data_IF_372598547589
#
_entry.id   IF_372598547589
#
_cell.length_a   1.000
_cell.length_b   1.000
_cell.length_c   1.000
_cell.angle_alpha   90.00
_cell.angle_beta   90.00
_cell.angle_gamma   90.00
#
_symmetry.space_group_name_H-M   'P 1'
#
loop_
_entity.id
_entity.type
_entity.pdbx_description
1 polymer ?
#
# COMPACT_ATOMS: atom_id res chain seq x y z
N UNK A 1 -8.94 0.44 -4.88
CA UNK A 1 -10.06 0.09 -5.40
C UNK A 1 -10.50 -0.73 -6.68
N UNK A 2 -10.35 0.12 -7.46
CA UNK A 2 -10.22 0.57 -9.07
C UNK A 2 -8.82 -0.69 -9.50
N UNK A 3 -8.08 -0.42 -9.22
CA UNK A 3 -6.80 -1.58 -9.40
C UNK A 3 -6.78 -3.01 -8.73
N UNK A 4 -7.36 -2.75 -7.63
CA UNK A 4 -7.98 -4.26 -7.20
C UNK A 4 -8.80 -5.13 -7.74
N UNK A 5 -10.06 -4.36 -8.54
CA UNK A 5 -10.83 -5.23 -9.52
C UNK A 5 -10.22 -5.21 -10.48
N UNK A 6 -9.46 -4.73 -11.36
CA UNK A 6 -9.12 -4.94 -12.43
C UNK A 6 -8.18 -6.33 -12.04
N UNK A 7 -7.47 -6.15 -11.15
CA UNK A 7 -6.95 -7.40 -10.77
C UNK A 7 -7.47 -8.95 -10.68
N UNK A 8 -8.64 -8.83 -10.00
CA UNK A 8 -9.88 -9.54 -9.63
C UNK A 8 -10.24 -9.96 -11.30
N UNK A 9 -10.75 -9.30 -12.10
CA UNK A 9 -10.74 -9.64 -13.47
C UNK A 9 -9.97 -10.43 -14.30
N UNK A 10 -8.95 -9.94 -13.93
CA UNK A 10 -7.12 -10.28 -14.55
C UNK A 10 -7.02 -11.78 -14.18
N UNK A 11 -6.76 -12.05 -12.93
CA UNK A 11 -6.85 -13.27 -12.46
C UNK A 11 -7.88 -14.38 -12.68
N UNK A 12 -9.01 -13.93 -12.72
CA UNK A 12 -10.22 -14.58 -13.33
C UNK A 12 -10.04 -14.69 -14.48
N UNK A 13 -9.84 -14.20 -15.67
CA UNK A 13 -9.44 -14.43 -16.54
C UNK A 13 -8.20 -15.18 -17.11
N UNK A 14 -6.99 -15.21 -15.89
CA UNK A 14 -5.84 -16.03 -16.32
C UNK A 14 -6.34 -17.60 -15.76
N UNK A 15 -6.98 -17.73 -14.77
CA UNK A 15 -7.88 -19.41 -14.44
C UNK A 15 -8.69 -19.75 -15.68
N UNK A 16 -9.43 -18.78 -16.29
CA UNK A 16 -10.01 -19.62 -17.19
C UNK A 16 -9.45 -20.08 -18.58
N UNK A 17 -8.09 -19.67 -18.65
CA UNK A 17 -7.82 -18.93 -20.27
C UNK A 17 -6.52 -20.17 -20.24
N UNK A 18 -7.00 -21.44 -19.46
CA UNK A 18 -6.48 -22.78 -20.42
C UNK A 18 -7.24 -23.30 -21.57
N UNK A 19 -7.63 -22.33 -22.39
CA UNK A 19 -8.29 -22.85 -23.89
C UNK A 19 -8.11 -21.28 -24.45
N UNK A 20 -7.52 -20.11 -24.01
CA UNK A 20 -7.29 -18.87 -24.87
C UNK A 20 -6.31 -18.14 -24.58
N UNK A 21 -5.60 -17.80 -25.93
CA UNK A 21 -4.29 -16.75 -25.53
C UNK A 21 -4.01 -16.32 -24.45
N UNK A 22 -2.55 -16.47 -23.95
CA UNK A 22 -2.49 -15.81 -22.51
C UNK A 22 -1.81 -14.50 -22.41
N UNK A 23 -1.73 -13.86 -23.53
CA UNK A 23 -1.51 -12.74 -23.78
C UNK A 23 -2.66 -11.49 -23.00
N UNK A 24 -3.35 -11.63 -23.45
CA UNK A 24 -4.62 -10.89 -22.51
C UNK A 24 -4.71 -10.52 -21.63
N UNK A 25 -4.53 -11.97 -20.70
CA UNK A 25 -4.42 -12.07 -19.49
C UNK A 25 -3.37 -11.17 -19.16
N UNK A 26 -1.93 -11.41 -19.18
CA UNK A 26 -0.95 -10.80 -19.65
C UNK A 26 -0.62 -9.34 -19.01
N UNK A 27 -1.18 -8.41 -20.27
CA UNK A 27 -2.09 -7.36 -20.32
C UNK A 27 -2.19 -6.75 -19.19
N UNK A 28 -3.68 -7.30 -18.74
CA UNK A 28 -4.15 -6.44 -17.62
C UNK A 28 -3.90 -6.63 -16.44
N UNK A 29 -3.31 -8.02 -16.34
CA UNK A 29 -2.03 -8.09 -15.36
C UNK A 29 -1.05 -6.85 -14.36
N UNK A 30 0.05 -6.74 -15.65
CA UNK A 30 0.52 -6.02 -15.83
C UNK A 30 0.03 -4.22 -15.78
N UNK A 31 -1.11 -3.94 -16.16
CA UNK A 31 -1.66 -2.92 -16.12
C UNK A 31 -1.90 -2.99 -14.23
N UNK A 32 -3.04 -3.91 -13.97
CA UNK A 32 -3.30 -3.62 -12.73
C UNK A 32 -1.65 -4.10 -11.50
N UNK A 33 -0.98 -4.86 -11.87
CA UNK A 33 0.08 -4.76 -11.01
C UNK A 33 1.26 -3.16 -11.02
N UNK A 34 1.07 -2.44 -12.22
CA UNK A 34 1.63 -0.67 -12.08
C UNK A 34 0.71 0.20 -11.29
N UNK A 35 -0.29 -0.09 -11.48
CA UNK A 35 -1.43 0.88 -10.62
C UNK A 35 -1.22 0.21 -9.34
N UNK A 36 -1.45 -0.74 -8.53
CA UNK A 36 -1.39 -1.47 -7.52
C UNK A 36 0.03 -1.04 -6.59
N UNK A 37 1.09 -0.92 -7.57
CA UNK A 37 2.21 -0.41 -6.87
C UNK A 37 2.86 0.80 -6.80
N UNK A 38 2.16 1.69 -7.63
CA UNK A 38 2.46 3.33 -7.81
C UNK A 38 1.07 3.33 -6.82
N UNK A 39 0.20 3.14 -6.26
CA UNK A 39 -0.79 3.71 -5.39
C UNK A 39 0.03 3.20 -4.00
N UNK A 40 0.35 1.76 -3.81
CA UNK A 40 1.36 1.62 -2.48
C UNK A 40 2.26 2.94 -2.36
N UNK A 41 3.21 2.78 -3.20
CA UNK A 41 4.12 3.98 -3.03
C UNK A 41 3.77 5.59 -2.53
N UNK A 42 2.74 5.78 -3.72
CA UNK A 42 2.17 7.28 -3.21
C UNK A 42 1.36 7.38 -2.08
N UNK A 43 0.48 6.09 -1.10
CA UNK A 43 0.19 6.26 0.20
C UNK A 43 1.45 6.18 1.03
N UNK A 44 2.29 5.83 1.03
CA UNK A 44 3.98 6.27 2.01
C UNK A 44 4.14 6.90 2.05
N UNK A 45 4.27 7.94 0.42
CA UNK A 45 4.64 9.53 0.26
C UNK A 45 3.71 10.46 1.02
N UNK A 46 2.39 10.40 0.65
CA UNK A 46 1.78 11.21 1.28
C UNK A 46 1.65 11.25 2.85
N UNK A 47 1.54 9.77 3.78
CA UNK A 47 1.63 9.61 5.04
C UNK A 47 2.71 10.25 5.86
N UNK A 48 3.58 10.17 5.35
CA UNK A 48 4.91 10.44 6.46
C UNK A 48 5.24 11.86 5.93
N UNK A 49 6.24 12.48 7.41
CA UNK A 49 6.88 13.95 7.46
C UNK A 49 7.90 13.80 6.21
N UNK A 50 7.88 14.71 5.70
CA UNK A 50 9.67 14.99 4.62
C UNK A 50 10.75 14.29 4.79
N UNK A 51 10.88 14.35 6.50
CA UNK A 51 12.35 14.26 7.00
C UNK A 51 12.46 12.17 6.96
N UNK A 52 11.27 11.78 6.77
CA UNK A 52 11.20 10.34 7.23
C UNK A 52 11.10 9.39 5.45
N UNK A 53 11.03 10.46 4.79
CA UNK A 53 10.25 9.44 3.93
C UNK A 53 11.86 8.76 2.68
N UNK A 54 12.86 8.71 2.99
CA UNK A 54 13.94 8.58 2.48
C UNK A 54 14.05 6.94 3.11
N UNK A 55 13.77 6.85 4.79
CA UNK A 55 13.50 5.68 5.46
C UNK A 55 12.78 4.57 5.22
N UNK A 56 11.71 5.32 4.95
CA UNK A 56 10.25 4.44 4.61
C UNK A 56 10.59 3.56 3.16
N UNK A 57 10.81 4.66 2.37
CA UNK A 57 11.34 4.08 0.72
C UNK A 57 12.39 3.18 1.05
N UNK A 58 13.42 2.90 1.63
CA UNK A 58 14.25 2.10 1.62
C UNK A 58 13.92 0.60 2.14
N UNK A 59 13.18 1.09 3.44
CA UNK A 59 12.33 0.18 4.07
C UNK A 59 11.45 -0.90 3.34
N UNK A 60 10.75 -0.06 2.18
CA UNK A 60 9.76 -0.76 1.52
C UNK A 60 10.52 -1.50 0.06
N UNK A 61 11.59 -0.46 -0.29
CA UNK A 61 12.61 -1.07 -1.47
C UNK A 61 13.23 -2.36 -1.08
N UNK A 62 13.92 -2.22 0.04
CA UNK A 62 14.58 -3.49 1.00
C UNK A 62 13.75 -4.65 1.16
N UNK A 63 12.51 -4.55 1.60
CA UNK A 63 11.68 -5.62 1.78
C UNK A 63 11.51 -6.30 0.59
N UNK A 64 10.68 -5.34 -0.83
CA UNK A 64 10.09 -5.83 -2.18
C UNK A 64 12.05 -6.80 -2.56
N UNK A 65 12.66 -6.39 -2.13
CA UNK A 65 13.91 -7.15 -3.22
C UNK A 65 14.68 -8.69 -2.47
N UNK A 66 14.22 -8.42 -0.90
CA UNK A 66 13.80 -9.94 -0.21
C UNK A 66 13.28 -10.88 -1.06
N UNK A 67 11.78 -10.26 -0.78
CA UNK A 67 10.78 -11.21 -1.34
C UNK A 67 11.09 -11.95 -2.53
N UNK A 68 11.49 -10.63 -3.59
CA UNK A 68 12.04 -11.31 -5.11
C UNK A 68 12.85 -11.99 -4.90
N UNK A 69 14.14 -12.37 -4.50
CA UNK A 69 15.20 -13.05 -4.12
C UNK A 69 15.11 -14.10 -3.44
N UNK A 70 14.17 -14.54 -2.49
CA UNK A 70 13.85 -15.66 -2.17
C UNK A 70 13.15 -16.36 -3.00
N UNK A 71 12.14 -15.67 -3.60
CA UNK A 71 11.23 -16.51 -4.90
C UNK A 71 11.84 -16.54 -5.63
N UNK A 72 12.61 -16.16 -6.99
CA UNK A 72 13.83 -16.58 -7.65
C UNK A 72 14.52 -17.59 -6.99
N UNK A 73 15.17 -17.72 -5.94
CA UNK A 73 15.68 -19.05 -5.41
C UNK A 73 14.93 -20.34 -5.06
N UNK A 74 13.56 -19.89 -4.77
CA UNK A 74 12.89 -21.43 -4.62
C UNK A 74 12.48 -21.88 -6.34
N UNK A 75 12.04 -20.59 -7.21
CA UNK A 75 12.05 -20.89 -8.63
C UNK A 75 12.96 -21.79 -9.48
N UNK A 76 14.34 -21.17 -8.82
CA UNK A 76 15.67 -21.85 -9.30
C UNK A 76 15.73 -23.75 -8.71
N UNK A 77 15.51 -23.41 -7.51
CA UNK A 77 14.95 -24.67 -6.98
C UNK A 77 14.36 -25.98 -7.83
N UNK A 78 13.22 -25.46 -7.84
CA UNK A 78 11.89 -25.98 -8.38
C UNK A 78 12.33 -26.26 -10.03
N UNK A 79 13.17 -25.63 -10.57
CA UNK A 79 13.56 -26.29 -11.95
C UNK A 79 14.51 -26.78 -11.67
N UNK A 80 15.72 -26.87 -10.88
CA UNK A 80 16.34 -27.89 -10.72
C UNK A 80 15.75 -29.06 -10.55
N UNK A 81 14.53 -29.66 -9.71
CA UNK A 81 14.46 -30.69 -8.92
C UNK A 81 13.38 -31.33 -10.78
N UNK A 82 12.82 -30.89 -11.61
CA UNK A 82 11.87 -31.40 -12.52
C UNK A 82 13.39 -31.24 -13.61
N UNK A 83 14.70 -31.38 -13.32
CA UNK A 83 15.54 -31.28 -14.62
C UNK A 83 15.56 -31.00 -15.87
N UNK A 84 14.88 -28.96 -15.54
CA UNK A 84 14.77 -28.44 -16.44
C UNK A 84 13.92 -28.25 -17.12
N UNK A 85 13.06 -29.17 -16.88
CA UNK A 85 11.14 -28.93 -17.19
C UNK A 85 10.56 -27.98 -16.12
N UNK A 86 9.56 -27.72 -16.60
CA UNK A 86 8.94 -26.05 -16.00
C UNK A 86 7.24 -26.21 -15.28
N UNK A 87 6.88 -27.73 -15.10
CA UNK A 87 5.71 -27.94 -15.07
C UNK A 87 5.77 -27.55 -13.53
N UNK A 88 6.69 -28.34 -12.51
CA UNK A 88 6.52 -27.87 -11.18
C UNK A 88 6.10 -26.36 -10.55
N UNK A 89 7.49 -25.75 -11.49
CA UNK A 89 7.40 -23.64 -11.53
C UNK A 89 5.79 -23.33 -11.67
N UNK A 90 5.02 -24.10 -12.84
CA UNK A 90 4.15 -23.31 -13.42
C UNK A 90 2.91 -23.58 -11.94
N UNK A 91 2.92 -24.79 -11.46
CA UNK A 91 2.17 -25.17 -10.40
C UNK A 91 2.27 -24.65 -9.15
N UNK A 92 3.87 -24.16 -8.55
CA UNK A 92 4.04 -23.44 -7.92
C UNK A 92 3.38 -21.61 -8.36
N UNK A 93 3.66 -21.05 -9.46
CA UNK A 93 2.99 -20.32 -9.87
C UNK A 93 1.42 -19.63 -9.64
N UNK A 94 0.58 -21.04 -9.97
CA UNK A 94 -0.92 -21.09 -10.01
C UNK A 94 -0.96 -21.04 -8.73
N UNK A 95 -0.33 -21.43 -7.59
CA UNK A 95 -0.65 -21.73 -6.06
C UNK A 95 -0.32 -20.30 -5.22
N UNK A 96 1.09 -20.36 -5.96
CA UNK A 96 1.29 -18.69 -5.15
C UNK A 96 0.23 -17.21 -5.55
N UNK A 97 -0.29 -17.15 -6.88
CA UNK A 97 -1.52 -16.20 -7.59
C UNK A 97 -2.81 -16.90 -6.60
N UNK A 98 -3.20 -18.03 -6.43
CA UNK A 98 -4.45 -18.66 -5.12
C UNK A 98 -4.11 -17.25 -3.57
N UNK A 99 -2.90 -17.72 -3.08
CA UNK A 99 -2.51 -17.52 -2.08
C UNK A 99 -2.65 -15.43 -1.95
N UNK A 100 -2.15 -15.14 -3.06
CA UNK A 100 -2.29 -13.37 -3.05
C UNK A 100 -3.21 -12.95 -3.42
N UNK A 101 -4.37 -13.97 -3.87
CA UNK A 101 -6.08 -13.50 -4.05
C UNK A 101 -6.83 -13.55 -2.32
N UNK A 102 -6.31 -14.73 -1.62
CA UNK A 102 -6.68 -14.93 -0.37
C UNK A 102 -6.05 -13.59 0.95
N UNK A 103 -4.77 -13.15 0.62
CA UNK A 103 -4.01 -12.16 1.06
C UNK A 103 -4.73 -10.73 0.62
N UNK A 104 -5.43 -10.51 -0.53
CA UNK A 104 -5.71 -9.25 -0.88
C UNK A 104 -7.32 -9.58 -0.69
N UNK A 105 -7.85 -10.34 -0.73
CA UNK A 105 -9.19 -10.43 0.58
C UNK A 105 -9.06 -9.80 1.98
N UNK A 106 -7.97 -10.71 2.02
CA UNK A 106 -8.00 -10.73 3.67
C UNK A 106 -7.41 -9.15 4.03
N UNK A 107 -6.96 -8.07 2.99
CA UNK A 107 -6.53 -6.93 3.39
C UNK A 107 -7.39 -6.14 3.45
N UNK A 108 -8.70 -6.50 1.95
CA UNK A 108 -9.46 -5.59 2.37
C UNK A 108 -10.87 -5.86 3.42
N UNK A 109 -10.60 -6.83 3.75
CA UNK A 109 -11.05 -7.11 5.30
C UNK A 109 -10.88 -5.78 5.78
N UNK A 110 -9.63 -6.04 6.72
CA UNK A 110 -8.59 -5.10 7.41
C UNK A 110 -9.16 -3.60 6.95
N UNK A 111 -9.07 -3.36 6.04
CA UNK A 111 -9.34 -1.75 5.47
C UNK A 111 -10.32 -1.33 5.80
N UNK A 112 -11.55 -2.96 5.57
CA UNK A 112 -12.76 -1.92 5.79
C UNK A 112 -13.04 -1.89 7.01
N UNK A 113 -12.48 -2.87 7.99
CA UNK A 113 -12.94 -3.04 9.74
C UNK A 113 -11.57 -2.10 10.53
N UNK A 114 -10.72 -1.28 10.13
CA UNK A 114 -10.33 -0.92 10.85
C UNK A 114 -9.79 0.86 10.32
N UNK A 115 -10.15 0.88 8.90
CA UNK A 115 -10.30 2.77 8.39
C UNK A 115 -11.00 3.06 8.30
N UNK A 116 -12.72 2.81 8.04
CA UNK A 116 -13.80 3.42 8.06
C UNK A 116 -13.99 4.21 7.11
N UNK A 117 -13.62 3.94 5.90
CA UNK A 117 -13.87 4.72 4.76
C UNK A 117 -13.33 6.07 4.75
N UNK A 118 -12.33 6.33 6.34
CA UNK A 118 -12.06 7.93 6.23
C UNK A 118 -11.55 8.41 5.16
N UNK A 119 -10.89 7.75 4.41
CA UNK A 119 -10.04 8.87 2.61
C UNK A 119 -11.18 8.45 1.76
N UNK A 120 -12.36 8.12 1.59
CA UNK A 120 -12.90 8.27 0.31
C UNK A 120 -14.01 9.12 1.13
N UNK A 121 -14.23 9.58 2.01
CA UNK A 121 -15.32 10.46 2.49
C UNK A 121 -15.52 11.95 2.02
N UNK A 122 -16.58 11.94 1.31
CA UNK A 122 -17.15 13.26 0.27
C UNK A 122 -16.81 14.50 0.86
N UNK A 123 -16.39 15.44 0.76
CA UNK A 123 -15.95 16.51 0.81
C UNK A 123 -16.90 17.52 1.83
N UNK A 124 -18.55 16.98 1.48
CA UNK A 124 -19.59 17.21 2.24
C UNK A 124 -19.82 16.77 3.73
N UNK A 125 -19.64 14.96 3.87
CA UNK A 125 -19.17 14.19 5.24
C UNK A 125 -17.83 14.53 6.02
N UNK A 126 -16.72 15.37 5.33
CA UNK A 126 -15.47 15.23 5.65
C UNK A 126 -16.01 16.51 6.87
N UNK A 127 -16.94 17.68 6.79
CA UNK A 127 -17.20 18.46 7.48
C UNK A 127 -17.50 18.24 9.10
N UNK A 128 -18.83 17.39 8.68
CA UNK A 128 -19.85 16.68 9.90
C UNK A 128 -18.62 15.82 10.58
N UNK A 129 -18.05 15.28 10.32
CA UNK A 129 -16.44 14.56 11.21
C UNK A 129 -15.59 15.12 11.79
N UNK A 130 -15.20 16.59 11.27
CA UNK A 130 -14.35 17.28 12.26
C UNK A 130 -15.38 18.40 13.29
N UNK A 131 -16.67 18.40 12.82
CA UNK A 131 -17.39 19.66 14.04
C UNK A 131 -18.05 18.02 14.82
N UNK A 132 -17.94 16.86 14.84
CA UNK A 132 -17.88 15.82 15.76
C UNK A 132 -16.84 15.63 16.87
N UNK A 133 -15.46 16.04 16.48
CA UNK A 133 -13.83 15.69 16.86
C UNK A 133 -13.85 16.99 17.53
N UNK A 134 -14.19 17.89 18.31
CA UNK A 134 -13.60 19.19 19.10
C UNK A 134 -13.06 18.95 19.98
N UNK A 135 -11.19 18.36 19.70
CA UNK A 135 -10.51 18.32 20.88
C UNK A 135 -8.86 18.60 20.28
N UNK A 136 -8.89 17.90 19.22
CA UNK A 136 -7.47 18.19 18.76
C UNK A 136 -6.56 18.77 17.96
N UNK A 137 -7.42 19.82 17.63
CA UNK A 137 -6.57 21.31 16.93
C UNK A 137 -6.93 22.48 17.76
N UNK A 138 -7.46 22.46 19.06
CA UNK A 138 -7.69 23.30 19.50
C UNK A 138 -6.27 22.97 20.47
N UNK A 139 -6.03 22.01 21.02
CA UNK A 139 -5.03 21.75 21.89
C UNK A 139 -3.63 22.23 21.15
N UNK A 140 -3.66 21.39 19.93
CA UNK A 140 -2.50 22.37 19.05
C UNK A 140 -2.39 24.11 19.05
N UNK A 141 -3.24 24.49 18.96
CA UNK A 141 -3.19 25.85 18.50
C UNK A 141 -3.15 26.25 19.87
N UNK A 142 -3.76 25.99 21.20
CA UNK A 142 -3.73 26.35 22.37
C UNK A 142 -2.11 26.26 23.03
N UNK A 143 -1.66 25.33 22.46
CA UNK A 143 0.31 24.84 22.60
C UNK A 143 0.82 26.31 21.98
N UNK A 144 0.11 26.72 20.71
CA UNK A 144 1.47 27.41 19.72
C UNK A 144 1.44 28.54 20.50
N UNK A 145 0.19 29.56 21.05
CA UNK A 145 0.29 30.52 21.55
C UNK A 145 0.73 30.68 22.61
N UNK A 146 0.09 29.43 23.68
CA UNK A 146 1.43 29.68 24.68
C UNK A 146 3.12 29.99 24.56
N UNK A 147 3.82 29.15 23.66
CA UNK A 147 4.51 28.98 23.33
C UNK A 147 5.14 30.60 22.92
N UNK A 148 4.19 31.17 22.14
CA UNK A 148 4.41 32.16 20.99
C UNK A 148 4.23 33.49 22.77
N UNK A 149 3.90 33.20 23.78
CA UNK A 149 3.13 34.40 24.45
C UNK A 149 4.48 34.04 25.32
N UNK A 150 5.28 33.23 25.54
CA UNK A 150 6.43 32.99 26.18
C UNK A 150 7.38 33.51 25.70
N UNK A 151 7.56 33.16 24.18
CA UNK A 151 8.60 33.47 23.16
C UNK A 151 8.84 35.54 23.40
N UNK A 152 7.87 35.96 22.70
CA UNK A 152 7.45 37.17 23.66
C UNK A 152 7.92 38.04 24.84
N UNK A 153 7.67 37.28 25.79
CA UNK A 153 7.73 37.59 27.06
C UNK A 153 9.06 37.71 27.31
N UNK A 154 9.94 36.69 26.77
CA UNK A 154 11.26 36.68 27.14
C UNK A 154 12.42 37.39 26.30
N UNK A 155 11.33 38.52 25.45
CA UNK A 155 12.05 39.07 24.27
C UNK A 155 11.80 40.43 25.03
N UNK A 156 11.08 40.78 26.02
CA UNK A 156 10.95 41.87 26.42
C UNK A 156 11.98 42.30 27.42
N UNK A 157 11.84 41.21 27.96
CA UNK A 157 13.08 41.32 30.04
C UNK A 157 14.46 41.19 29.17
N UNK A 158 14.71 40.97 27.82
CA UNK A 158 16.40 40.85 27.26
C UNK A 158 16.92 42.70 27.12
N UNK A 159 15.58 44.04 27.26
CA UNK A 159 16.27 44.72 26.56
C UNK A 159 15.85 45.49 28.18
N UNK A 160 15.97 45.33 29.62
CA UNK A 160 16.46 46.63 30.17
C UNK A 160 17.75 45.91 31.05
#
# INVERSE_FOLDING_TARGET
IVSAVFLIISICLLGFTLAFTPIIGMAFFSISLSLGQVASLTSILILLPLDYIGTALGIYKSSSNIGLTIYDIIVGLLQDLDKGNYDMVMIFYVISSIIAIIVTISLFFVSKNWCDCVMDMKKNERKDYYEKKPVRLDEKRGFVEEILTIQLKNKDIGHQ
#
